data_IF_961313551528
#
_entry.id   IF_961313551528
#
_cell.length_a   1.000
_cell.length_b   1.000
_cell.length_c   1.000
_cell.angle_alpha   90.00
_cell.angle_beta   90.00
_cell.angle_gamma   90.00
#
_symmetry.space_group_name_H-M   'P 1'
#
loop_
_entity.id
_entity.type
_entity.pdbx_description
1 polymer ?
#
# COMPACT_ATOMS: atom_id res chain seq x y z
N UNK A 1 -39.55 -49.00 26.56
CA UNK A 1 -40.72 -47.83 25.95
C UNK A 1 -39.76 -46.75 26.22
N UNK A 2 -39.39 -46.04 25.19
CA UNK A 2 -38.27 -44.22 24.98
C UNK A 2 -37.78 -44.31 24.12
N UNK A 3 -37.92 -43.82 22.76
CA UNK A 3 -36.61 -42.91 21.93
C UNK A 3 -37.90 -41.87 21.24
N UNK A 4 -37.42 -40.21 22.17
CA UNK A 4 -37.60 -39.57 21.45
C UNK A 4 -37.21 -39.21 20.14
N UNK A 5 -37.92 -38.28 19.26
CA UNK A 5 -37.67 -37.54 17.91
C UNK A 5 -36.48 -36.28 18.28
N UNK A 6 -35.49 -36.71 17.87
CA UNK A 6 -34.47 -35.64 17.80
C UNK A 6 -34.73 -34.77 15.85
N UNK A 7 -35.19 -33.83 15.95
CA UNK A 7 -35.15 -33.12 13.69
C UNK A 7 -33.96 -33.38 13.30
N UNK A 8 -33.79 -33.54 12.20
CA UNK A 8 -32.88 -33.10 11.19
C UNK A 8 -32.97 -31.27 10.96
N UNK A 9 -31.45 -30.91 10.95
CA UNK A 9 -31.51 -29.67 10.42
C UNK A 9 -31.88 -29.30 9.41
N UNK A 10 -32.49 -28.07 9.38
CA UNK A 10 -33.01 -27.50 8.59
C UNK A 10 -31.53 -26.20 7.60
N UNK A 11 -31.28 -26.48 6.65
CA UNK A 11 -30.38 -26.06 6.32
C UNK A 11 -30.02 -26.20 4.70
N UNK A 12 -29.60 -27.61 4.12
CA UNK A 12 -29.51 -28.25 2.78
C UNK A 12 -29.91 -28.12 1.48
N UNK A 13 -31.64 -27.70 1.99
CA UNK A 13 -32.56 -28.22 0.94
C UNK A 13 -32.77 -26.56 0.16
N UNK A 14 -32.32 -25.46 0.83
CA UNK A 14 -32.87 -24.31 -0.09
C UNK A 14 -31.48 -24.05 -1.28
N UNK A 15 -30.38 -24.05 -1.16
CA UNK A 15 -29.57 -23.66 -2.13
C UNK A 15 -29.65 -24.93 -3.14
N UNK A 16 -29.98 -26.16 -3.14
CA UNK A 16 -30.14 -27.31 -3.99
C UNK A 16 -31.45 -26.95 -4.96
N UNK A 17 -32.49 -26.47 -3.82
CA UNK A 17 -33.77 -26.21 -4.53
C UNK A 17 -33.23 -25.08 -5.70
N UNK A 18 -33.23 -23.76 -5.15
CA UNK A 18 -32.18 -22.56 -6.04
C UNK A 18 -31.76 -23.51 -7.46
N UNK A 19 -30.41 -23.54 -7.10
CA UNK A 19 -29.88 -24.13 -8.41
C UNK A 19 -30.70 -25.29 -9.22
N UNK A 20 -32.12 -25.75 -8.76
CA UNK A 20 -32.42 -26.82 -9.77
C UNK A 20 -33.76 -25.57 -10.53
N UNK A 21 -34.13 -25.05 -9.65
CA UNK A 21 -35.55 -24.47 -10.70
C UNK A 21 -34.25 -23.23 -11.47
N UNK A 22 -32.94 -22.86 -11.07
CA UNK A 22 -32.25 -22.29 -12.14
C UNK A 22 -32.00 -23.06 -13.66
N UNK A 23 -31.80 -24.14 -13.19
CA UNK A 23 -31.58 -25.05 -14.92
C UNK A 23 -32.60 -25.94 -15.12
N UNK A 24 -34.06 -25.94 -14.57
CA UNK A 24 -34.96 -25.83 -15.51
C UNK A 24 -35.47 -25.10 -16.57
N UNK A 25 -35.66 -23.73 -16.04
CA UNK A 25 -35.58 -22.27 -16.45
C UNK A 25 -34.90 -21.82 -17.56
N UNK A 26 -33.76 -22.46 -18.08
CA UNK A 26 -32.64 -21.99 -19.01
C UNK A 26 -32.33 -23.64 -20.01
N UNK A 27 -33.03 -24.58 -19.78
CA UNK A 27 -32.56 -26.03 -20.27
C UNK A 27 -30.84 -26.11 -20.39
N UNK A 28 -30.37 -25.78 -20.20
CA UNK A 28 -28.59 -25.69 -19.91
C UNK A 28 -28.39 -27.23 -19.17
N UNK A 29 -27.81 -28.49 -19.66
CA UNK A 29 -26.75 -29.30 -19.26
C UNK A 29 -26.08 -28.88 -17.90
N UNK A 30 -25.36 -30.06 -17.29
CA UNK A 30 -24.73 -29.67 -16.24
C UNK A 30 -23.53 -29.85 -16.49
N UNK A 31 -22.91 -29.59 -17.77
CA UNK A 31 -21.53 -29.25 -18.50
C UNK A 31 -21.78 -27.79 -18.52
N UNK A 32 -22.66 -27.26 -19.76
CA UNK A 32 -22.72 -26.61 -19.82
C UNK A 32 -22.88 -24.82 -18.91
N UNK A 33 -23.85 -25.43 -17.40
CA UNK A 33 -23.37 -24.71 -16.46
C UNK A 33 -21.88 -25.10 -16.05
N UNK A 34 -21.20 -25.51 -16.09
CA UNK A 34 -19.74 -25.88 -15.59
C UNK A 34 -19.11 -24.78 -16.55
N UNK A 35 -19.21 -24.83 -18.24
CA UNK A 35 -18.52 -24.22 -18.97
C UNK A 35 -18.26 -23.06 -19.01
N UNK A 36 -20.06 -22.41 -18.55
CA UNK A 36 -20.15 -20.77 -18.11
C UNK A 36 -19.33 -20.03 -16.93
N UNK A 37 -19.24 -21.45 -16.19
CA UNK A 37 -18.19 -21.19 -14.86
C UNK A 37 -16.71 -20.76 -15.22
N UNK A 38 -16.55 -21.62 -16.04
CA UNK A 38 -15.12 -21.77 -16.44
C UNK A 38 -14.66 -20.74 -16.66
N UNK A 39 -15.45 -20.11 -18.10
CA UNK A 39 -15.57 -19.04 -18.93
C UNK A 39 -15.04 -17.73 -18.30
N UNK A 40 -16.33 -17.61 -17.16
CA UNK A 40 -16.50 -16.91 -16.41
C UNK A 40 -15.17 -16.04 -15.48
N UNK A 41 -15.14 -17.37 -15.05
CA UNK A 41 -13.53 -17.25 -14.31
C UNK A 41 -12.43 -17.03 -14.88
N UNK A 42 -12.22 -17.51 -16.08
CA UNK A 42 -11.39 -17.30 -17.06
C UNK A 42 -11.27 -16.02 -17.40
N UNK A 43 -12.37 -15.39 -17.71
CA UNK A 43 -12.44 -13.68 -18.05
C UNK A 43 -12.40 -12.25 -16.86
N UNK A 44 -12.77 -12.92 -16.16
CA UNK A 44 -12.56 -12.47 -14.73
C UNK A 44 -10.87 -12.05 -14.07
N UNK A 45 -10.28 -13.81 -14.36
CA UNK A 45 -9.20 -13.36 -14.12
C UNK A 45 -7.79 -13.11 -15.67
N UNK A 46 -8.53 -13.17 -16.22
CA UNK A 46 -7.41 -12.12 -17.61
C UNK A 46 -7.75 -10.66 -17.67
N UNK A 47 -9.37 -10.20 -16.93
CA UNK A 47 -9.68 -8.90 -16.49
C UNK A 47 -8.48 -7.97 -15.59
N UNK A 48 -8.84 -9.12 -14.48
CA UNK A 48 -7.89 -8.55 -13.20
C UNK A 48 -6.47 -8.39 -13.76
N UNK A 49 -5.89 -9.62 -14.62
CA UNK A 49 -4.18 -9.96 -15.07
C UNK A 49 -4.27 -8.26 -15.77
N UNK A 50 -5.32 -8.05 -16.95
CA UNK A 50 -5.09 -6.79 -17.92
C UNK A 50 -5.02 -5.57 -16.70
N UNK A 51 -6.17 -5.23 -16.31
CA UNK A 51 -5.95 -4.11 -15.39
C UNK A 51 -5.10 -3.72 -14.78
N UNK A 52 -4.66 -5.00 -13.90
CA UNK A 52 -3.04 -4.66 -12.84
C UNK A 52 -2.02 -4.58 -13.75
N UNK A 53 -1.95 -4.95 -15.17
CA UNK A 53 -0.67 -5.06 -16.04
C UNK A 53 -0.63 -3.66 -16.46
N UNK A 54 -1.67 -3.00 -16.78
CA UNK A 54 -1.89 -1.25 -17.14
C UNK A 54 -1.84 -0.43 -15.77
N UNK A 55 -1.94 -0.91 -14.77
CA UNK A 55 -2.14 0.51 -13.97
C UNK A 55 -0.55 0.52 -13.46
N UNK A 56 0.31 -0.79 -13.71
CA UNK A 56 1.99 -1.01 -12.92
C UNK A 56 2.59 -0.33 -14.79
N UNK A 57 2.00 -0.13 -15.53
CA UNK A 57 2.57 0.37 -17.00
C UNK A 57 2.70 1.66 -16.76
N UNK A 58 1.15 2.31 -16.69
CA UNK A 58 0.67 3.66 -15.83
C UNK A 58 1.51 3.91 -14.83
N UNK A 59 1.93 3.12 -13.91
CA UNK A 59 2.77 3.90 -12.89
C UNK A 59 4.28 3.84 -13.16
N UNK A 60 5.05 3.05 -14.07
CA UNK A 60 5.98 3.14 -14.75
C UNK A 60 5.63 4.70 -15.74
N UNK A 61 5.05 4.91 -16.01
CA UNK A 61 4.93 6.49 -17.10
C UNK A 61 5.06 7.43 -16.22
N UNK A 62 3.79 7.27 -14.97
CA UNK A 62 3.29 8.35 -14.60
C UNK A 62 3.70 8.40 -13.40
N UNK A 63 4.27 7.57 -12.63
CA UNK A 63 4.73 7.70 -11.48
C UNK A 63 4.17 6.31 -10.26
N UNK A 64 4.78 5.96 -9.24
CA UNK A 64 3.98 5.47 -8.46
C UNK A 64 4.16 6.33 -6.95
N UNK A 65 2.63 6.43 -5.77
CA UNK A 65 2.57 6.90 -4.99
C UNK A 65 4.01 6.62 -3.79
N UNK A 66 4.64 7.78 -4.00
CA UNK A 66 5.40 7.80 -3.32
C UNK A 66 5.25 7.92 -1.38
N UNK A 67 4.18 9.09 -1.52
CA UNK A 67 3.69 9.42 -0.07
C UNK A 67 3.51 8.25 1.26
N UNK A 68 3.81 8.25 2.24
CA UNK A 68 3.69 7.55 3.28
C UNK A 68 4.93 7.12 3.92
N UNK A 69 4.43 5.82 4.65
CA UNK A 69 5.85 5.27 5.60
C UNK A 69 6.41 3.76 5.03
N UNK A 70 7.12 4.36 4.91
CA UNK A 70 7.85 2.66 4.41
C UNK A 70 8.83 1.80 5.42
N UNK A 71 8.89 0.73 5.88
CA UNK A 71 9.76 0.21 6.59
C UNK A 71 10.97 -0.62 5.61
N UNK A 72 12.27 -0.44 6.56
CA UNK A 72 13.50 -1.65 5.72
C UNK A 72 12.76 -2.83 6.52
N UNK A 73 12.73 -3.90 5.71
CA UNK A 73 12.51 -5.26 6.57
C UNK A 73 13.82 -5.60 7.21
N UNK A 74 13.56 -6.05 8.38
CA UNK A 74 14.01 -6.91 9.34
C UNK A 74 13.50 -8.08 10.23
N UNK A 75 13.85 -8.89 10.41
CA UNK A 75 13.33 -9.69 11.17
C UNK A 75 13.22 -9.81 12.54
N UNK A 76 14.44 -9.43 13.41
CA UNK A 76 14.22 -8.84 14.43
C UNK A 76 15.08 -7.80 15.05
N UNK A 77 14.74 -6.96 16.16
CA UNK A 77 15.62 -5.80 16.47
C UNK A 77 14.73 -4.30 16.09
N UNK A 78 15.10 -3.24 16.02
CA UNK A 78 14.96 -1.79 16.31
C UNK A 78 14.25 -1.74 14.47
N UNK A 79 13.34 -1.39 14.22
CA UNK A 79 13.15 -1.29 12.77
C UNK A 79 13.59 0.28 12.12
N UNK A 80 13.37 0.41 11.08
CA UNK A 80 14.26 1.76 10.67
C UNK A 80 13.13 2.06 9.77
N UNK A 81 12.22 3.20 9.83
CA UNK A 81 11.21 3.42 9.05
C UNK A 81 11.81 4.97 7.80
N UNK A 82 11.34 4.59 6.69
CA UNK A 82 11.42 6.02 6.11
C UNK A 82 10.02 6.25 5.52
N UNK A 83 9.69 7.51 6.07
CA UNK A 83 8.36 8.53 5.59
C UNK A 83 8.46 9.77 4.72
N UNK A 84 7.74 9.94 3.46
CA UNK A 84 7.56 10.79 2.54
C UNK A 84 6.15 11.71 2.42
N UNK A 85 6.08 13.34 2.78
CA UNK A 85 4.92 13.71 2.71
C UNK A 85 5.06 14.61 1.97
N UNK A 86 4.25 15.05 0.87
CA UNK A 86 4.15 15.92 -0.44
C UNK A 86 3.59 17.04 0.56
N UNK A 87 3.94 18.29 0.24
CA UNK A 87 3.80 19.95 0.77
C UNK A 87 3.87 20.62 -0.13
N UNK A 88 4.02 20.32 -1.35
CA UNK A 88 3.56 20.89 -2.94
C UNK A 88 3.59 19.95 -3.63
N UNK A 89 3.00 20.09 -5.28
CA UNK A 89 3.17 19.52 -6.75
C UNK A 89 4.85 18.93 -6.55
N UNK A 90 5.79 19.98 -6.13
CA UNK A 90 7.35 19.94 -6.69
C UNK A 90 7.93 18.92 -5.47
N UNK A 91 7.49 19.09 -4.69
CA UNK A 91 7.70 18.05 -3.47
C UNK A 91 7.45 18.18 -2.16
N UNK A 92 7.96 18.27 -1.37
CA UNK A 92 7.75 17.65 0.71
C UNK A 92 8.68 17.04 1.07
N UNK A 93 8.33 16.76 2.40
CA UNK A 93 9.20 16.63 3.43
C UNK A 93 9.44 15.18 3.52
N UNK A 94 10.81 14.93 4.30
CA UNK A 94 11.18 13.29 4.51
C UNK A 94 11.64 13.31 5.78
N UNK A 95 11.81 11.85 6.07
CA UNK A 95 12.77 11.81 7.37
C UNK A 95 12.73 9.94 7.38
N UNK A 96 14.14 9.63 7.90
CA UNK A 96 14.79 8.19 8.17
C UNK A 96 14.52 8.49 9.83
N UNK A 97 13.57 7.78 10.08
CA UNK A 97 13.82 7.15 11.71
C UNK A 97 13.73 5.67 11.91
N UNK A 98 15.68 5.58 12.72
CA UNK A 98 16.75 4.97 12.97
C UNK A 98 16.75 4.82 14.52
N UNK A 99 16.20 3.85 15.27
CA UNK A 99 15.87 4.19 16.69
C UNK A 99 17.20 3.59 17.55
N UNK A 100 18.34 3.35 16.49
CA UNK A 100 19.64 3.33 17.01
C UNK A 100 20.73 4.87 16.70
N UNK A 101 19.89 5.62 16.53
CA UNK A 101 20.01 7.42 16.37
C UNK A 101 19.53 7.62 17.54
N UNK A 102 20.19 8.42 18.03
CA UNK A 102 20.20 10.24 18.67
C UNK A 102 18.48 10.56 18.24
N UNK A 103 18.77 10.55 17.31
CA UNK A 103 17.20 11.83 16.51
C UNK A 103 17.45 11.10 15.30
N UNK A 104 16.17 11.45 14.53
CA UNK A 104 15.72 11.02 13.37
C UNK A 104 16.53 11.95 12.58
N UNK A 105 16.67 11.34 11.03
CA UNK A 105 17.14 12.20 9.71
C UNK A 105 16.22 12.99 9.27
N UNK A 106 16.07 14.17 9.20
CA UNK A 106 14.83 15.14 8.50
C UNK A 106 15.43 15.64 7.12
N UNK A 107 15.02 15.65 5.96
CA UNK A 107 14.91 17.01 5.17
C UNK A 107 13.88 16.78 4.24
N UNK A 108 13.87 17.99 2.65
CA UNK A 108 13.17 17.88 2.13
C UNK A 108 13.41 16.86 0.78
N UNK A 109 12.48 16.49 -0.54
CA UNK A 109 12.70 15.97 -1.29
C UNK A 109 11.73 16.63 -2.50
N UNK A 110 12.64 16.98 -3.65
CA UNK A 110 12.19 17.36 -5.05
C UNK A 110 12.00 16.19 -5.99
N UNK A 111 10.77 16.66 -6.64
CA UNK A 111 10.50 15.58 -7.82
C UNK A 111 11.12 16.02 -8.79
N UNK A 112 11.43 14.48 -9.69
CA UNK A 112 12.51 14.46 -10.91
C UNK A 112 11.75 14.80 -12.50
N UNK A 113 12.97 14.57 -13.63
CA UNK A 113 11.92 14.92 -14.86
C UNK A 113 11.77 12.87 -14.83
N UNK A 114 12.10 11.73 -13.89
CA UNK A 114 11.76 10.20 -13.77
C UNK A 114 10.61 10.74 -12.85
N UNK A 115 9.44 10.46 -12.59
CA UNK A 115 8.30 10.72 -11.96
C UNK A 115 8.54 9.35 -10.83
N UNK A 116 9.41 8.27 -10.99
CA UNK A 116 9.58 7.61 -9.66
C UNK A 116 10.42 7.82 -9.52
N UNK A 117 11.55 8.94 -9.47
CA UNK A 117 12.86 9.55 -8.90
C UNK A 117 12.63 10.81 -8.17
N UNK A 118 13.54 10.69 -7.24
CA UNK A 118 13.13 12.13 -6.29
C UNK A 118 14.62 12.54 -5.46
N UNK A 119 15.02 13.00 -5.58
CA UNK A 119 16.34 13.76 -5.09
C UNK A 119 15.85 14.67 -3.17
N UNK A 120 16.87 13.83 -2.80
CA UNK A 120 16.77 14.33 -1.00
C UNK A 120 17.75 15.14 -0.69
N UNK A 121 16.99 16.15 -0.26
CA UNK A 121 18.34 17.32 0.58
C UNK A 121 17.74 17.11 2.02
N UNK A 122 18.82 17.70 2.18
CA UNK A 122 18.72 17.40 4.15
C UNK A 122 18.10 18.78 4.59
N UNK A 123 18.10 19.16 5.74
CA UNK A 123 17.62 20.38 6.46
C UNK A 123 18.44 21.85 5.96
N UNK A 124 19.47 21.65 5.42
CA UNK A 124 20.27 22.90 4.95
C UNK A 124 19.76 22.95 3.50
N UNK A 125 18.85 22.29 2.65
CA UNK A 125 18.92 22.15 1.16
C UNK A 125 19.82 21.83 0.85
N UNK A 126 21.03 20.42 1.08
CA UNK A 126 22.36 20.40 0.51
C UNK A 126 21.93 18.92 0.25
N UNK A 127 22.19 18.23 -1.40
CA UNK A 127 21.71 17.35 -1.73
C UNK A 127 22.36 15.79 -1.43
N UNK A 128 21.45 15.21 -0.39
CA UNK A 128 22.15 13.98 0.65
C UNK A 128 21.57 12.79 -0.01
N UNK A 129 21.11 12.46 -1.52
CA UNK A 129 20.80 11.22 -2.10
C UNK A 129 19.64 10.95 -2.72
N UNK A 130 18.97 10.04 -3.03
CA UNK A 130 17.77 9.62 -3.91
C UNK A 130 16.55 9.02 -3.56
N UNK A 131 15.56 9.24 -3.69
CA UNK A 131 14.34 7.46 -3.21
C UNK A 131 13.98 7.25 -4.79
N UNK A 132 13.72 6.01 -5.43
CA UNK A 132 13.40 5.79 -6.54
C UNK A 132 12.20 4.56 -5.78
N UNK A 133 10.83 4.87 -6.54
CA UNK A 133 9.46 4.11 -6.50
C UNK A 133 9.33 2.81 -7.26
N UNK A 134 9.80 1.63 -6.94
CA UNK A 134 9.31 0.71 -8.09
C UNK A 134 8.15 0.05 -8.62
N UNK A 135 7.32 0.14 -7.54
CA UNK A 135 5.63 0.12 -7.68
C UNK A 135 5.20 0.24 -6.14
N UNK A 136 3.97 0.50 -6.16
CA UNK A 136 2.72 0.49 -4.86
C UNK A 136 1.58 -0.23 -5.96
N UNK A 137 1.24 -1.07 -5.01
CA UNK A 137 -0.25 -1.49 -5.14
C UNK A 137 -1.17 -1.20 -3.57
N UNK A 138 -2.23 -1.13 -4.24
CA UNK A 138 -4.02 -1.32 -3.22
C UNK A 138 -4.44 -2.49 -3.17
N UNK A 139 -4.24 -3.82 -4.53
CA UNK A 139 -5.10 -4.30 -4.64
C UNK A 139 -5.82 -5.28 -3.46
N UNK A 140 -7.18 -5.74 -3.65
CA UNK A 140 -8.17 -6.04 -2.32
C UNK A 140 -7.75 -5.44 -0.87
N UNK A 141 -7.42 -4.24 -0.58
CA UNK A 141 -7.36 -2.96 0.24
C UNK A 141 -5.99 -3.53 1.41
N UNK A 142 -5.24 -4.33 0.87
CA UNK A 142 -4.20 -4.58 1.05
C UNK A 142 -2.84 -3.41 0.73
N UNK A 143 -2.22 -2.96 0.96
CA UNK A 143 -0.88 -1.58 0.87
C UNK A 143 0.06 -2.47 0.60
N UNK A 144 0.57 -2.66 -0.67
CA UNK A 144 2.24 -2.97 -0.57
C UNK A 144 2.50 -1.60 -1.46
N UNK A 145 4.19 -1.94 -1.60
CA UNK A 145 5.11 -1.56 -2.48
C UNK A 145 6.42 -1.13 -1.99
N UNK A 146 7.44 -1.12 -2.69
CA UNK A 146 9.18 -1.19 -2.76
C UNK A 146 9.59 0.10 -3.69
N UNK A 147 10.45 0.64 -3.04
CA UNK A 147 11.36 1.39 -3.09
C UNK A 147 12.55 1.34 -2.38
N UNK A 148 13.58 1.81 -3.21
CA UNK A 148 15.06 2.14 -2.92
C UNK A 148 14.97 3.62 -2.64
N UNK A 149 15.84 3.48 -1.25
CA UNK A 149 16.33 5.31 -0.99
C UNK A 149 17.78 5.14 -0.40
N UNK A 150 18.61 5.77 -0.97
CA UNK A 150 20.04 6.22 -0.94
C UNK A 150 20.33 7.70 -0.09
N UNK A 151 20.69 7.43 1.29
CA UNK A 151 21.13 8.14 1.81
C UNK A 151 22.73 8.54 2.41
N UNK A 152 23.59 9.46 1.97
CA UNK A 152 25.04 9.57 1.83
C UNK A 152 25.76 7.97 1.33
N UNK A 153 26.38 7.10 2.18
CA UNK A 153 26.59 5.95 1.77
C UNK A 153 25.77 4.96 1.37
N UNK A 154 25.04 5.32 2.69
CA UNK A 154 23.74 3.99 2.97
C UNK A 154 22.26 4.00 1.77
N UNK A 155 22.13 2.38 1.28
CA UNK A 155 20.98 2.10 0.34
C UNK A 155 20.06 1.56 1.39
N UNK A 156 18.98 1.86 1.41
CA UNK A 156 17.80 0.79 2.45
C UNK A 156 16.78 0.87 1.06
N UNK A 157 16.63 -0.78 1.08
CA UNK A 157 15.30 -1.29 0.22
C UNK A 157 14.40 -1.55 1.43
N UNK A 158 12.72 -0.74 1.06
CA UNK A 158 12.22 -0.62 1.95
C UNK A 158 10.41 -0.87 1.13
N UNK A 159 10.03 -1.40 2.08
CA UNK A 159 8.34 -1.69 2.15
C UNK A 159 7.01 -0.87 2.38
N UNK A 160 6.45 -0.67 1.18
CA UNK A 160 5.08 0.22 1.85
C UNK A 160 4.25 -0.23 2.90
N UNK A 161 4.03 0.24 3.95
CA UNK A 161 3.58 -0.46 5.06
C UNK A 161 2.49 0.28 5.40
N UNK A 162 2.45 1.55 5.05
CA UNK A 162 1.22 2.60 5.43
C UNK A 162 1.15 3.70 4.21
N UNK A 163 -0.22 4.53 4.06
CA UNK A 163 -0.16 5.73 3.38
C UNK A 163 -0.34 6.54 4.01
N UNK A 164 -0.44 6.92 5.46
CA UNK A 164 0.00 7.90 6.67
C UNK A 164 1.41 7.95 6.36
N UNK A 165 1.60 9.21 6.61
CA UNK A 165 3.03 10.37 6.93
C UNK A 165 2.92 9.84 8.23
N UNK A 166 3.76 9.21 8.76
CA UNK A 166 4.85 9.03 10.22
C UNK A 166 5.47 9.80 10.70
N UNK A 167 6.16 10.44 11.53
CA UNK A 167 7.07 11.72 11.29
C UNK A 167 7.41 11.46 12.82
N UNK A 168 8.72 10.98 13.69
CA UNK A 168 9.12 11.31 14.82
C UNK A 168 9.37 12.04 15.38
N UNK A 169 9.32 12.98 16.30
CA UNK A 169 10.14 14.02 17.20
C UNK A 169 11.24 14.21 17.36
N UNK A 170 11.99 14.87 17.43
CA UNK A 170 13.95 15.01 17.80
C UNK A 170 14.37 14.10 18.79
N UNK A 171 13.84 13.67 19.78
CA UNK A 171 14.15 12.61 20.34
C UNK A 171 13.43 11.62 20.76
N UNK A 172 12.52 11.06 19.89
CA UNK A 172 11.76 10.17 19.45
C UNK A 172 10.50 10.08 20.62
N UNK A 173 10.41 10.88 21.20
CA UNK A 173 9.44 10.83 22.66
C UNK A 173 7.82 10.92 22.02
N UNK A 174 7.51 11.64 20.82
CA UNK A 174 6.60 11.99 20.25
C UNK A 174 6.76 11.28 19.00
N UNK A 175 5.17 11.39 18.12
CA UNK A 175 5.08 11.19 16.65
C UNK A 175 3.76 11.82 16.28
N UNK A 176 4.09 12.45 15.16
CA UNK A 176 3.11 13.22 14.19
C UNK A 176 2.55 11.96 13.04
N UNK A 177 1.47 11.91 13.04
CA UNK A 177 1.21 11.37 11.64
C UNK A 177 -0.30 12.23 11.02
N UNK A 178 -0.36 12.40 9.72
CA UNK A 178 -0.74 12.57 8.96
C UNK A 178 -1.47 12.38 8.33
N UNK A 179 -3.06 11.92 8.01
CA UNK A 179 -4.12 11.78 7.03
C UNK A 179 -3.87 12.28 5.42
N UNK A 180 -4.18 11.18 4.74
CA UNK A 180 -4.05 11.59 3.15
C UNK A 180 -4.83 13.01 2.65
N UNK A 181 -5.71 13.95 3.17
CA UNK A 181 -6.65 14.84 2.63
C UNK A 181 -6.29 15.75 2.76
N UNK A 182 -5.15 16.47 3.63
CA UNK A 182 -5.34 17.94 3.52
C UNK A 182 -3.54 18.29 3.73
N UNK A 183 -2.83 18.45 2.49
CA UNK A 183 -1.65 19.25 2.52
C UNK A 183 -1.05 20.18 3.47
N UNK A 184 -2.01 20.66 3.62
CA UNK A 184 -2.36 22.47 4.58
C UNK A 184 -1.34 21.57 6.32
N UNK A 185 -1.44 20.80 6.81
CA UNK A 185 -0.91 20.72 7.78
C UNK A 185 0.60 20.44 7.96
N UNK A 186 1.41 20.19 7.39
CA UNK A 186 3.04 20.59 7.41
C UNK A 186 3.56 21.34 7.90
N UNK A 187 2.90 22.11 8.98
CA UNK A 187 3.50 23.11 10.02
C UNK A 187 4.72 22.46 10.83
N UNK A 188 5.81 22.35 10.30
CA UNK A 188 6.97 22.11 11.47
C UNK A 188 6.76 22.53 13.07
N UNK A 189 6.11 22.37 14.26
CA UNK A 189 6.18 23.04 15.03
C UNK A 189 7.08 24.04 15.31
N UNK A 190 6.68 25.15 15.94
CA UNK A 190 7.36 26.03 16.00
C UNK A 190 8.78 26.14 16.51
N UNK A 191 9.82 26.47 16.43
CA UNK A 191 10.29 26.97 17.01
C UNK A 191 10.12 28.07 18.07
N UNK A 192 9.80 28.27 19.54
CA UNK A 192 9.12 29.23 20.37
C UNK A 192 9.45 29.37 21.84
N UNK A 193 10.63 30.19 21.83
CA UNK A 193 11.40 30.05 23.53
C UNK A 193 12.30 29.19 24.32
#
# INVERSE_FOLDING_TARGET
MGSERGAPGEGGPILRGNLRKFREARGLSQQQLAMVCVLALAGGLAYLLGTQANRFAEGLEQGFQLQGTWKVPSDEGPFTTVSFGFTSADGGVWQIADFSRTAPLNGYFKVTADPNLYLLHNEQHEEVGWANVAFTSAIGGKIDGLASVQHGPTRYQVKRVDDFVTHYDRDFGGLTQTHLDDPAHFRWGSCAG
#
